data_IF_662965989778
#
_entry.id   IF_662965989778
#
_cell.length_a   1.000
_cell.length_b   1.000
_cell.length_c   1.000
_cell.angle_alpha   90.00
_cell.angle_beta   90.00
_cell.angle_gamma   90.00
#
_symmetry.space_group_name_H-M   'P 1'
#
loop_
_entity.id
_entity.type
_entity.pdbx_description
1 polymer ?
#
# COMPACT_ATOMS: atom_id res chain seq x y z
N UNK A 1 -3.68 -14.87 -28.62
CA UNK A 1 -2.36 -15.24 -28.13
C UNK A 1 -2.53 -14.08 -27.21
N UNK A 2 -1.48 -14.11 -25.97
CA UNK A 2 -1.77 -12.55 -25.22
C UNK A 2 -0.34 -11.75 -25.87
N UNK A 3 -0.77 -10.92 -25.87
CA UNK A 3 0.81 -9.76 -26.07
C UNK A 3 1.27 -9.31 -25.06
N UNK A 4 2.48 -9.81 -24.00
CA UNK A 4 3.02 -8.95 -23.03
C UNK A 4 3.72 -7.68 -23.77
N UNK A 5 3.40 -6.59 -23.21
CA UNK A 5 3.62 -5.04 -22.77
C UNK A 5 4.04 -4.96 -21.80
N UNK A 6 5.58 -4.23 -22.04
CA UNK A 6 6.40 -4.37 -20.79
C UNK A 6 6.85 -2.41 -21.23
N UNK A 7 7.06 -1.70 -19.88
CA UNK A 7 7.46 -0.56 -19.87
C UNK A 7 8.82 -0.11 -19.80
N UNK A 8 9.15 0.70 -20.87
CA UNK A 8 10.91 1.16 -21.42
C UNK A 8 11.13 2.68 -20.66
N UNK A 9 10.13 3.20 -19.48
CA UNK A 9 10.69 3.89 -18.69
C UNK A 9 11.13 3.88 -16.89
N UNK A 10 12.24 4.50 -17.00
CA UNK A 10 12.87 4.61 -15.22
C UNK A 10 12.12 5.16 -14.89
N UNK A 11 11.56 6.17 -14.97
CA UNK A 11 10.64 7.14 -14.23
C UNK A 11 8.83 6.61 -14.21
N UNK A 12 8.35 6.14 -12.87
CA UNK A 12 6.99 6.02 -12.79
C UNK A 12 6.10 7.55 -12.81
N UNK A 13 5.08 6.91 -14.08
CA UNK A 13 4.29 8.84 -14.04
C UNK A 13 2.74 7.83 -13.67
N UNK A 14 2.22 8.39 -12.72
CA UNK A 14 1.01 8.11 -12.45
C UNK A 14 0.86 6.24 -11.94
N UNK A 15 1.84 6.20 -10.99
CA UNK A 15 2.08 4.47 -10.79
C UNK A 15 0.72 4.03 -10.38
N UNK A 16 0.61 2.83 -10.76
CA UNK A 16 -0.49 1.85 -10.74
C UNK A 16 -0.33 0.93 -9.43
N UNK A 17 1.03 0.91 -8.84
CA UNK A 17 0.96 0.01 -7.80
C UNK A 17 1.29 1.00 -6.41
N UNK A 18 1.55 0.16 -5.56
CA UNK A 18 1.51 0.88 -4.12
C UNK A 18 2.75 0.06 -3.43
N UNK A 19 3.06 0.61 -2.45
CA UNK A 19 4.22 0.17 -1.81
C UNK A 19 3.72 -1.61 -1.41
N UNK A 20 4.86 -2.67 -1.26
CA UNK A 20 4.79 -4.16 -0.59
C UNK A 20 4.10 -3.85 1.23
N UNK A 21 4.73 -2.64 1.77
CA UNK A 21 4.28 -2.97 3.03
C UNK A 21 3.04 -2.37 3.72
N UNK A 22 1.82 -1.69 2.42
CA UNK A 22 0.79 -1.42 2.19
C UNK A 22 -0.65 -2.70 2.08
N UNK A 23 0.38 -3.60 1.78
CA UNK A 23 -0.21 -4.35 1.43
C UNK A 23 -0.55 -5.49 3.00
N UNK A 24 1.09 -5.47 3.41
CA UNK A 24 0.96 -6.40 4.33
C UNK A 24 0.44 -5.51 5.62
N UNK A 25 0.72 -4.19 5.54
CA UNK A 25 -0.47 -4.21 6.79
C UNK A 25 -1.93 -4.01 6.51
N UNK A 26 -3.01 -4.06 5.24
CA UNK A 26 -3.54 -4.51 4.97
C UNK A 26 -4.02 -5.88 5.43
N UNK A 27 -3.42 -6.29 5.30
CA UNK A 27 -3.32 -8.49 5.80
C UNK A 27 -3.78 -8.53 7.33
N UNK A 28 -2.38 -7.76 8.07
CA UNK A 28 -2.29 -7.66 9.34
C UNK A 28 -3.73 -6.92 10.20
N UNK A 29 -4.26 -6.00 8.98
CA UNK A 29 -5.62 -5.33 9.97
C UNK A 29 -7.04 -6.23 9.69
N UNK A 30 -7.02 -7.28 8.91
CA UNK A 30 -8.11 -8.00 8.69
C UNK A 30 -7.56 -9.14 10.01
N UNK A 31 -6.89 -9.26 10.69
CA UNK A 31 -6.46 -10.21 12.11
C UNK A 31 -7.28 -9.62 13.11
N UNK A 32 -7.89 -10.55 13.67
CA UNK A 32 -8.56 -10.33 14.90
C UNK A 32 -7.28 -9.89 16.05
N UNK A 33 -7.16 -8.32 16.93
CA UNK A 33 -6.45 -8.25 18.01
C UNK A 33 -4.92 -7.93 17.27
N UNK A 34 -4.78 -7.52 16.47
CA UNK A 34 -3.44 -7.02 15.76
C UNK A 34 -3.47 -5.53 15.74
N UNK A 35 -2.16 -5.33 15.52
CA UNK A 35 -1.52 -3.72 15.65
C UNK A 35 -0.42 -4.02 14.55
N UNK A 36 -0.26 -3.76 13.19
CA UNK A 36 0.76 -4.00 12.35
C UNK A 36 1.69 -2.53 12.65
N UNK A 37 2.70 -2.84 12.58
CA UNK A 37 3.92 -2.14 12.48
C UNK A 37 5.13 -1.93 11.89
N UNK A 38 5.01 -0.68 10.67
CA UNK A 38 5.73 -0.67 9.74
C UNK A 38 7.10 -0.08 10.42
N UNK A 39 8.30 -1.31 10.61
CA UNK A 39 9.86 -0.84 10.88
C UNK A 39 10.21 0.14 9.57
N UNK A 40 10.50 1.25 10.42
CA UNK A 40 10.53 2.42 9.36
C UNK A 40 10.56 3.63 9.80
N UNK A 41 10.41 4.80 8.68
CA UNK A 41 9.82 6.14 8.93
C UNK A 41 8.61 6.48 9.32
N UNK A 42 8.03 6.94 9.97
CA UNK A 42 7.02 7.74 9.77
C UNK A 42 6.35 8.14 8.96
N UNK A 43 6.53 8.54 8.16
CA UNK A 43 5.95 9.06 6.75
C UNK A 43 5.25 7.55 6.14
N UNK A 44 6.07 6.63 5.86
CA UNK A 44 5.75 5.23 5.92
C UNK A 44 4.35 4.77 6.49
N UNK A 45 4.11 4.90 7.64
CA UNK A 45 3.08 4.09 8.16
C UNK A 45 1.72 5.83 8.10
N UNK A 46 2.24 6.99 8.02
CA UNK A 46 1.32 7.62 7.98
C UNK A 46 0.45 7.93 6.31
N UNK A 47 1.30 7.31 5.44
CA UNK A 47 0.71 7.37 4.05
C UNK A 47 -0.44 6.11 3.99
N UNK A 48 0.02 5.11 4.63
CA UNK A 48 -0.65 3.75 4.36
C UNK A 48 -1.85 4.31 5.35
N UNK A 49 -1.82 4.85 6.51
CA UNK A 49 -3.12 5.20 7.35
C UNK A 49 -3.74 5.97 6.58
N UNK A 50 -3.52 7.17 6.04
CA UNK A 50 -4.17 7.96 5.14
C UNK A 50 -5.15 7.48 3.95
N UNK A 51 -4.45 6.61 3.18
CA UNK A 51 -4.79 5.98 1.99
C UNK A 51 -5.97 4.77 2.20
N UNK A 52 -5.95 4.18 3.16
CA UNK A 52 -6.53 3.00 3.59
C UNK A 52 -7.67 3.68 4.64
N UNK A 53 -7.72 4.83 5.35
CA UNK A 53 -9.15 5.57 6.06
C UNK A 53 -9.64 6.10 4.91
N UNK A 54 -9.02 6.77 3.44
CA UNK A 54 -9.68 7.66 3.02
C UNK A 54 -10.25 5.96 1.90
N UNK A 55 -10.06 4.57 1.87
CA UNK A 55 -10.67 4.09 0.86
C UNK A 55 -11.92 3.60 1.75
N UNK A 56 -11.59 2.69 2.92
CA UNK A 56 -12.73 2.37 3.61
C UNK A 56 -13.81 3.28 4.61
N UNK A 57 -13.14 4.63 4.74
CA UNK A 57 -14.06 5.57 5.30
C UNK A 57 -14.49 5.23 7.02
N UNK A 58 -13.16 4.47 7.21
CA UNK A 58 -12.71 3.76 8.38
C UNK A 58 -11.59 4.28 9.11
N UNK A 59 -11.42 4.55 10.65
CA UNK A 59 -10.18 5.19 11.37
C UNK A 59 -9.28 3.28 11.04
N UNK A 60 -8.13 3.62 10.74
CA UNK A 60 -7.15 2.66 10.86
C UNK A 60 -6.13 3.11 11.75
#
# INVERSE_FOLDING_TARGET
MAEIITGERRAAIDPLKFSQPLGAALVFLGLADSLPIMHGSQGCASFAKALLTRHFNEPI
#
